data_IF_003039115301
#
_entry.id   IF_003039115301
#
_cell.length_a   1.000
_cell.length_b   1.000
_cell.length_c   1.000
_cell.angle_alpha   90.00
_cell.angle_beta   90.00
_cell.angle_gamma   90.00
#
_symmetry.space_group_name_H-M   'P 1'
#
loop_
_entity.id
_entity.type
_entity.pdbx_description
1 polymer ?
#
# COMPACT_ATOMS: atom_id res chain seq x y z
N UNK A 1 -14.69 32.59 -21.81
CA UNK A 1 -14.61 31.26 -21.10
C UNK A 1 -13.18 30.72 -21.71
N UNK A 2 -12.20 30.11 -20.90
CA UNK A 2 -11.30 28.98 -21.33
C UNK A 2 -11.68 27.85 -21.27
N UNK A 3 -11.06 27.15 -22.16
CA UNK A 3 -11.28 25.31 -22.29
C UNK A 3 -10.67 24.59 -20.65
N UNK A 4 -10.84 24.37 -19.82
CA UNK A 4 -10.81 23.36 -18.85
C UNK A 4 -9.65 22.58 -19.62
N UNK A 5 -8.63 22.22 -18.74
CA UNK A 5 -8.12 21.43 -18.96
C UNK A 5 -8.01 19.98 -17.58
N UNK A 6 -8.00 18.74 -17.94
CA UNK A 6 -7.70 17.73 -16.84
C UNK A 6 -6.84 17.18 -16.00
N UNK A 7 -7.05 17.13 -14.85
CA UNK A 7 -5.75 16.95 -14.22
C UNK A 7 -5.05 15.87 -14.72
N UNK A 8 -3.01 15.95 -14.81
CA UNK A 8 -2.29 14.20 -15.56
C UNK A 8 -2.32 13.38 -14.32
N UNK A 9 -2.01 12.33 -14.81
CA UNK A 9 -1.78 10.86 -14.04
C UNK A 9 -0.29 10.62 -14.44
N UNK A 10 0.45 12.30 -14.59
CA UNK A 10 2.07 11.27 -14.71
C UNK A 10 2.49 12.32 -13.60
N UNK A 11 3.22 11.27 -13.26
CA UNK A 11 4.43 11.66 -11.74
C UNK A 11 5.35 11.71 -11.90
N UNK A 12 6.37 12.18 -13.14
CA UNK A 12 7.67 13.03 -13.76
C UNK A 12 7.94 14.01 -12.38
N UNK A 13 9.37 13.84 -11.94
CA UNK A 13 9.63 15.19 -11.21
C UNK A 13 9.35 14.32 -9.68
N UNK A 14 8.33 13.73 -9.23
CA UNK A 14 7.50 13.10 -8.01
C UNK A 14 8.85 11.84 -7.55
N UNK A 15 8.94 12.26 -6.39
CA UNK A 15 9.82 10.76 -5.65
C UNK A 15 8.75 9.64 -4.74
N UNK A 16 8.80 8.60 -4.77
CA UNK A 16 7.82 7.69 -4.20
C UNK A 16 8.79 6.31 -3.47
N UNK A 17 8.57 6.17 -2.28
CA UNK A 17 8.79 5.74 -1.29
C UNK A 17 7.66 4.07 -0.83
N UNK A 18 8.03 2.93 -1.29
CA UNK A 18 7.51 1.99 -1.10
C UNK A 18 7.78 1.10 -0.07
N UNK A 19 7.14 0.83 0.86
CA UNK A 19 7.37 -0.18 1.85
C UNK A 19 6.90 -1.38 1.61
N UNK A 20 7.91 -2.35 1.44
CA UNK A 20 7.14 -3.74 1.24
C UNK A 20 7.29 -4.05 -0.69
N UNK A 21 8.35 -2.92 -0.96
CA UNK A 21 8.20 -3.13 -2.55
C UNK A 21 9.12 -4.06 -3.32
N UNK A 22 9.73 -5.07 -2.65
CA UNK A 22 10.50 -6.18 -3.38
C UNK A 22 9.66 -7.52 -4.08
N UNK A 23 8.39 -7.47 -3.73
CA UNK A 23 7.10 -8.55 -4.07
C UNK A 23 5.66 -8.14 -3.95
N UNK A 24 5.21 -8.63 -4.93
CA UNK A 24 3.65 -8.79 -4.62
C UNK A 24 3.16 -7.05 -5.13
N UNK A 25 2.18 -6.78 -3.93
CA UNK A 25 1.82 -5.65 -4.78
C UNK A 25 2.59 -4.45 -4.02
N UNK A 26 3.36 -4.42 -3.52
CA UNK A 26 4.02 -3.34 -3.29
C UNK A 26 5.21 -3.38 -4.59
N UNK A 27 5.67 -4.37 -4.89
CA UNK A 27 6.40 -4.04 -6.27
C UNK A 27 5.53 -3.73 -7.48
N UNK A 28 4.25 -4.27 -7.34
CA UNK A 28 3.66 -3.88 -8.75
C UNK A 28 3.32 -2.41 -8.27
N UNK A 29 2.93 -1.74 -7.52
CA UNK A 29 2.73 -0.31 -7.00
C UNK A 29 3.87 0.24 -7.79
N UNK A 30 5.57 -0.15 -6.89
CA UNK A 30 6.85 0.50 -7.42
C UNK A 30 7.20 0.43 -9.21
N UNK A 31 6.71 -0.76 -9.63
CA UNK A 31 6.67 -0.83 -11.18
C UNK A 31 5.33 0.31 -11.90
N UNK A 32 4.58 0.10 -11.19
CA UNK A 32 3.53 1.21 -11.74
C UNK A 32 4.26 3.02 -11.73
N UNK A 33 3.87 3.33 -10.63
CA UNK A 33 4.85 4.56 -9.97
C UNK A 33 6.41 4.78 -11.00
N UNK A 34 6.97 3.89 -10.75
CA UNK A 34 8.36 4.14 -11.96
C UNK A 34 7.65 4.83 -13.54
N UNK A 35 7.07 3.80 -14.08
CA UNK A 35 6.43 4.03 -15.27
C UNK A 35 5.55 5.12 -15.52
N UNK A 36 5.28 5.76 -14.53
CA UNK A 36 4.30 7.17 -14.79
C UNK A 36 5.49 8.16 -14.71
N UNK A 37 6.83 8.05 -14.25
CA UNK A 37 7.76 8.82 -14.43
C UNK A 37 8.41 9.12 -12.97
N UNK A 38 7.93 8.26 -12.04
CA UNK A 38 8.61 8.65 -10.33
C UNK A 38 9.89 8.21 -10.01
N UNK A 39 10.69 8.71 -9.33
CA UNK A 39 11.91 8.09 -8.83
C UNK A 39 11.35 6.99 -7.93
N UNK A 40 11.89 6.37 -7.63
CA UNK A 40 10.92 5.04 -6.51
C UNK A 40 12.16 4.54 -5.83
N UNK A 41 12.37 4.43 -4.34
CA UNK A 41 12.39 3.85 -3.07
C UNK A 41 11.59 2.57 -2.98
N UNK A 42 12.07 1.12 -2.99
CA UNK A 42 11.23 -0.03 -2.64
C UNK A 42 12.33 -0.61 -1.09
N UNK A 43 11.78 -0.25 -0.17
CA UNK A 43 11.64 -0.68 1.56
C UNK A 43 11.50 -2.44 1.56
N UNK A 44 12.61 -2.63 2.21
CA UNK A 44 12.11 -4.21 2.82
C UNK A 44 13.71 -4.75 3.57
N UNK A 45 13.04 -5.82 4.11
CA UNK A 45 14.05 -6.59 5.05
C UNK A 45 15.24 -7.54 4.41
N UNK A 46 14.62 -7.75 3.15
CA UNK A 46 15.62 -8.85 2.31
C UNK A 46 16.32 -8.21 1.28
N UNK A 47 17.51 -8.51 1.53
CA UNK A 47 18.57 -7.76 0.85
C UNK A 47 18.46 -8.22 -0.37
N UNK A 48 18.46 -9.74 -1.18
CA UNK A 48 18.07 -10.34 -1.96
C UNK A 48 16.76 -10.16 -2.72
N UNK A 49 16.24 -9.99 -2.67
CA UNK A 49 14.74 -9.71 -2.59
C UNK A 49 14.42 -8.03 -3.23
N UNK A 50 15.42 -7.34 -2.79
CA UNK A 50 15.61 -6.02 -3.03
C UNK A 50 16.32 -5.93 -4.37
N UNK A 51 17.92 -6.77 -4.42
CA UNK A 51 18.45 -6.83 -5.41
C UNK A 51 17.83 -7.74 -7.05
N UNK A 52 16.95 -8.52 -6.09
CA UNK A 52 16.06 -8.98 -7.88
C UNK A 52 15.29 -7.88 -8.17
N UNK A 53 14.66 -7.31 -6.99
CA UNK A 53 13.33 -6.56 -7.99
C UNK A 53 14.00 -5.27 -8.37
N UNK A 54 14.77 -4.92 -7.84
CA UNK A 54 15.81 -4.25 -8.67
C UNK A 54 16.51 -4.10 -10.03
N UNK A 55 16.90 -5.32 -10.05
CA UNK A 55 17.35 -5.91 -11.54
C UNK A 55 16.45 -6.00 -12.58
N UNK A 56 14.91 -7.12 -12.17
CA UNK A 56 13.73 -7.05 -12.31
C UNK A 56 13.47 -5.61 -13.35
N UNK A 57 13.62 -4.39 -12.61
CA UNK A 57 12.79 -3.28 -13.08
C UNK A 57 14.25 -2.74 -13.88
N UNK A 58 14.83 -2.71 -14.20
CA UNK A 58 16.23 -2.13 -14.79
C UNK A 58 16.31 -3.26 -16.14
N UNK A 59 15.72 -4.46 -16.23
CA UNK A 59 15.65 -5.03 -17.87
C UNK A 59 14.81 -4.64 -18.17
N UNK A 60 13.45 -3.60 -17.50
CA UNK A 60 12.30 -2.76 -18.28
C UNK A 60 12.75 -1.54 -18.36
N UNK A 61 14.05 -0.78 -18.17
CA UNK A 61 14.42 0.38 -18.00
C UNK A 61 13.81 1.07 -17.21
N UNK A 62 13.40 0.52 -15.85
CA UNK A 62 12.81 1.40 -14.76
C UNK A 62 14.28 1.43 -13.65
N UNK A 63 14.10 2.83 -13.17
CA UNK A 63 15.03 2.43 -11.62
C UNK A 63 14.42 2.54 -10.45
N UNK A 64 15.03 1.56 -9.55
CA UNK A 64 14.78 1.53 -8.07
C UNK A 64 15.76 1.23 -7.47
N UNK A 65 15.54 2.32 -6.13
CA UNK A 65 16.55 2.62 -5.14
C UNK A 65 16.37 1.78 -4.03
N UNK A 66 16.78 0.33 -4.22
CA UNK A 66 16.49 -0.62 -2.55
C UNK A 66 17.00 0.10 -1.68
N UNK A 67 16.15 -0.33 -0.69
CA UNK A 67 16.26 0.39 0.54
C UNK A 67 16.31 -0.68 1.91
N UNK A 68 17.22 -1.68 2.29
CA UNK A 68 17.02 -2.58 3.48
C UNK A 68 17.06 -1.63 4.63
N UNK A 69 15.48 -1.92 5.25
CA UNK A 69 14.90 -1.75 6.13
C UNK A 69 13.92 -1.93 6.70
N UNK A 70 13.99 -2.76 8.23
CA UNK A 70 12.86 -2.57 9.04
C UNK A 70 12.02 -1.75 9.35
N UNK A 71 11.20 -1.82 8.71
CA UNK A 71 9.88 -0.30 9.18
C UNK A 71 9.26 -0.86 10.66
N UNK A 72 9.41 -2.01 11.33
CA UNK A 72 8.91 -2.05 12.57
C UNK A 72 10.10 -1.28 13.52
N UNK A 73 11.58 -1.02 13.07
CA UNK A 73 12.69 -0.31 13.97
C UNK A 73 12.03 1.13 13.84
N UNK A 74 11.09 1.55 14.73
CA UNK A 74 10.84 2.94 14.16
C UNK A 74 12.17 4.19 14.18
N UNK A 75 12.89 3.82 14.87
CA UNK A 75 14.36 4.69 14.87
C UNK A 75 15.34 4.38 13.85
N UNK A 76 15.50 2.94 13.47
CA UNK A 76 15.99 2.99 12.28
C UNK A 76 15.46 3.84 11.35
N UNK A 77 13.91 3.47 10.90
CA UNK A 77 13.67 3.90 9.75
C UNK A 77 13.63 6.02 9.99
N UNK A 78 13.46 6.72 11.22
CA UNK A 78 13.73 7.86 11.32
C UNK A 78 15.36 8.07 10.65
N UNK A 79 16.20 7.15 11.16
CA UNK A 79 17.57 7.44 10.87
C UNK A 79 18.18 7.00 9.14
N UNK A 80 17.59 6.66 8.33
CA UNK A 80 17.58 5.88 7.54
C UNK A 80 16.70 6.99 6.09
N UNK A 81 15.60 7.75 6.85
CA UNK A 81 14.79 8.10 5.74
C UNK A 81 15.22 9.77 6.20
N UNK A 82 15.81 9.78 6.97
CA UNK A 82 16.60 11.64 7.39
C UNK A 82 17.68 11.84 6.25
N UNK A 83 18.09 10.81 5.69
CA UNK A 83 19.46 11.07 4.88
C UNK A 83 18.62 10.66 3.38
N UNK A 84 17.65 10.63 3.01
CA UNK A 84 16.36 10.42 1.91
C UNK A 84 16.42 11.52 1.45
N UNK A 85 16.20 12.35 0.65
CA UNK A 85 15.09 12.55 0.02
C UNK A 85 13.79 12.75 0.37
N UNK A 86 13.28 14.14 0.68
CA UNK A 86 11.59 13.91 1.16
C UNK A 86 10.90 13.19 0.33
N UNK A 87 10.17 11.84 0.20
CA UNK A 87 9.45 11.59 -0.83
C UNK A 87 7.99 12.40 -0.87
N UNK A 88 7.65 12.53 -2.20
CA UNK A 88 6.14 13.05 -2.44
C UNK A 88 5.02 12.17 -2.40
N UNK A 89 5.51 10.97 -2.95
CA UNK A 89 4.50 9.70 -2.34
C UNK A 89 5.16 8.99 -1.45
N UNK A 90 4.21 8.35 -0.74
CA UNK A 90 4.35 7.25 -0.04
C UNK A 90 3.31 6.03 -0.04
N UNK A 91 3.29 4.89 -0.49
CA UNK A 91 2.75 3.99 -0.37
C UNK A 91 3.14 2.44 0.53
N UNK A 92 2.39 2.62 1.78
CA UNK A 92 2.71 1.20 2.82
C UNK A 92 2.22 0.28 2.38
N UNK A 93 2.57 -0.24 1.50
CA UNK A 93 2.35 -1.97 1.42
C UNK A 93 2.86 -3.27 2.04
N UNK A 94 4.03 -3.07 2.60
CA UNK A 94 4.54 -3.63 4.06
C UNK A 94 3.31 -4.24 5.07
N UNK A 95 3.37 -5.42 5.18
CA UNK A 95 2.14 -6.39 5.98
C UNK A 95 2.45 -7.90 6.08
N UNK A 96 1.56 -8.22 6.63
CA UNK A 96 1.37 -9.39 7.41
C UNK A 96 -0.07 -10.22 7.53
N UNK A 97 -0.26 -11.45 6.87
CA UNK A 97 -1.36 -12.32 7.53
C UNK A 97 -1.11 -13.13 7.93
N UNK A 98 -1.59 -13.83 9.12
CA UNK A 98 -1.50 -14.85 10.14
C UNK A 98 -2.81 -14.81 10.22
N UNK A 99 -3.47 -16.44 9.63
CA UNK A 99 -4.62 -16.60 9.75
C UNK A 99 -4.57 -17.46 10.86
N UNK A 100 -5.93 -17.78 11.62
CA UNK A 100 -6.14 -18.89 12.46
C UNK A 100 -7.87 -18.58 13.40
N UNK A 101 -8.11 -19.14 13.28
CA UNK A 101 -9.53 -19.54 14.28
C UNK A 101 -9.76 -18.43 15.49
N UNK A 102 -10.57 -17.71 15.50
CA UNK A 102 -10.93 -16.31 16.97
C UNK A 102 -10.24 -17.00 18.36
N UNK A 103 -10.46 -18.11 18.77
CA UNK A 103 -10.19 -18.66 19.93
C UNK A 103 -8.66 -19.56 19.95
N UNK A 104 -7.96 -19.75 18.64
CA UNK A 104 -6.57 -20.04 18.69
C UNK A 104 -5.61 -18.92 18.39
N UNK A 105 -6.23 -17.65 19.05
CA UNK A 105 -4.83 -16.87 18.12
C UNK A 105 -4.18 -16.45 19.38
N UNK A 106 -2.90 -16.11 19.06
CA UNK A 106 -1.90 -16.22 20.13
C UNK A 106 -1.31 -14.95 19.86
N UNK A 107 -0.90 -14.27 21.43
CA UNK A 107 -0.16 -13.06 21.33
C UNK A 107 1.02 -12.68 20.42
N UNK A 108 1.86 -13.54 20.38
CA UNK A 108 2.78 -13.36 19.41
C UNK A 108 2.34 -12.75 17.98
N UNK A 109 1.28 -13.51 17.38
CA UNK A 109 1.22 -13.47 16.37
C UNK A 109 0.44 -12.35 16.36
N UNK A 110 -0.59 -12.24 17.27
CA UNK A 110 -1.31 -10.45 17.59
C UNK A 110 -0.17 -9.11 17.48
N UNK A 111 1.21 -10.01 18.20
CA UNK A 111 1.88 -9.04 17.77
C UNK A 111 2.44 -8.40 16.83
N UNK A 112 2.84 -9.46 16.13
CA UNK A 112 3.39 -9.52 14.75
C UNK A 112 2.98 -8.93 13.42
N UNK A 113 1.66 -9.10 13.40
CA UNK A 113 0.23 -8.78 12.43
C UNK A 113 -0.02 -6.92 12.91
N UNK A 114 0.21 -6.79 14.32
CA UNK A 114 0.05 -5.23 14.95
C UNK A 114 1.34 -4.65 14.74
N UNK A 115 2.02 -4.92 15.18
CA UNK A 115 3.53 -4.23 14.73
C UNK A 115 3.67 -4.27 13.60
N UNK A 116 3.73 -4.88 12.41
CA UNK A 116 4.06 -4.34 10.91
C UNK A 116 2.77 -3.73 10.66
N UNK A 117 1.21 -4.62 10.49
CA UNK A 117 0.14 -3.88 9.40
C UNK A 117 -0.06 -2.27 10.67
N UNK A 118 0.02 -1.85 10.95
CA UNK A 118 -0.75 -0.79 11.71
C UNK A 118 0.45 0.17 12.36
N UNK A 119 1.51 -0.96 13.36
CA UNK A 119 2.26 0.45 14.43
C UNK A 119 3.19 0.64 13.64
N UNK A 120 3.96 -0.02 12.38
CA UNK A 120 5.44 0.73 11.89
C UNK A 120 4.62 1.52 10.76
N UNK A 121 3.56 1.20 9.82
CA UNK A 121 2.80 1.79 9.53
C UNK A 121 2.53 3.42 9.87
N UNK A 122 2.20 3.77 11.02
CA UNK A 122 1.71 5.00 11.62
C UNK A 122 2.91 5.45 11.67
N UNK A 123 3.89 4.98 12.32
CA UNK A 123 5.09 5.94 12.43
C UNK A 123 5.98 6.05 11.33
N UNK A 124 6.05 5.25 10.40
CA UNK A 124 6.86 5.55 9.02
C UNK A 124 6.24 6.45 8.48
N UNK A 125 4.40 6.49 8.32
CA UNK A 125 3.90 7.56 7.77
C UNK A 125 3.71 9.06 8.64
N UNK A 126 3.91 8.87 9.88
CA UNK A 126 4.30 10.29 10.75
C UNK A 126 5.63 10.92 10.10
N UNK A 127 6.47 10.15 10.27
CA UNK A 127 7.41 10.21 9.80
C UNK A 127 8.13 11.19 8.65
N UNK A 128 7.74 10.18 7.49
CA UNK A 128 7.04 11.07 6.22
C UNK A 128 6.06 12.39 5.72
N UNK A 129 5.06 12.16 6.93
CA UNK A 129 3.85 13.38 7.05
C UNK A 129 4.66 14.76 7.42
N UNK A 130 5.44 14.23 8.56
CA UNK A 130 6.50 15.72 9.14
C UNK A 130 7.30 16.49 8.34
N UNK A 131 8.05 15.37 7.26
CA UNK A 131 9.34 15.55 6.56
C UNK A 131 8.11 16.14 5.14
N UNK A 132 7.31 16.19 4.50
CA UNK A 132 6.59 16.74 3.26
C UNK A 132 5.42 18.37 3.86
N UNK A 133 5.47 17.99 5.36
CA UNK A 133 4.72 19.79 6.17
C UNK A 133 5.80 20.45 5.80
N UNK A 134 7.13 19.91 6.66
CA UNK A 134 8.05 20.73 6.54
C UNK A 134 8.36 21.47 5.39
N UNK A 135 8.16 20.73 4.03
CA UNK A 135 8.77 20.67 2.36
C UNK A 135 7.39 21.81 2.06
N UNK A 136 6.53 21.63 2.62
CA UNK A 136 5.09 22.86 1.92
C UNK A 136 5.28 22.70 0.76
N UNK A 137 5.26 21.34 0.18
CA UNK A 137 4.70 20.93 -1.26
C UNK A 137 3.72 19.80 -1.61
N UNK A 138 3.02 19.58 0.23
CA UNK A 138 2.01 18.69 0.00
C UNK A 138 2.78 17.18 -0.25
N UNK A 139 1.72 16.15 -0.58
CA UNK A 139 1.88 14.88 -1.00
C UNK A 139 0.92 13.97 -0.96
N UNK A 140 1.22 12.65 -1.59
CA UNK A 140 0.82 11.32 -1.27
C UNK A 140 0.63 10.71 -0.56
N UNK A 141 -0.09 10.13 0.56
CA UNK A 141 0.02 8.76 1.03
C UNK A 141 -1.02 7.85 0.74
N UNK A 142 -0.54 6.70 0.70
CA UNK A 142 -1.33 5.66 0.21
C UNK A 142 -1.14 4.62 1.03
N UNK A 143 -2.26 4.42 1.51
CA UNK A 143 -2.16 2.85 2.20
C UNK A 143 -2.68 1.27 1.76
N UNK A 144 -2.25 0.63 1.81
CA UNK A 144 -2.81 -0.71 0.78
C UNK A 144 -3.17 -1.65 2.13
N UNK A 145 -4.50 -1.36 1.88
CA UNK A 145 -5.36 -1.88 3.39
C UNK A 145 -5.77 -3.13 2.60
N UNK A 146 -7.16 -3.37 2.89
CA UNK A 146 -8.18 -4.67 2.33
C UNK A 146 -9.37 -4.70 1.99
N UNK A 147 -10.20 -5.40 1.74
CA UNK A 147 -11.71 -5.33 1.53
C UNK A 147 -12.17 -5.70 2.83
N UNK A 148 -11.01 -6.64 3.63
CA UNK A 148 -11.31 -6.65 5.46
C UNK A 148 -10.91 -5.84 6.28
N UNK A 149 -10.25 -4.69 5.78
CA UNK A 149 -10.73 -3.12 6.34
C UNK A 149 -12.33 -2.63 6.62
N UNK A 150 -13.53 -3.04 5.58
CA UNK A 150 -14.23 -2.85 5.56
C UNK A 150 -15.72 -4.26 5.86
N UNK A 151 -14.92 -5.34 5.67
CA UNK A 151 -16.22 -6.50 6.15
C UNK A 151 -15.09 -7.58 6.78
N UNK A 152 -15.74 -8.22 7.25
CA UNK A 152 -15.31 -9.37 8.37
C UNK A 152 -14.24 -10.82 7.32
N UNK A 153 -13.77 -11.31 7.73
CA UNK A 153 -13.61 -12.92 7.16
C UNK A 153 -13.31 -13.74 8.26
N UNK A 154 -13.46 -15.01 8.11
CA UNK A 154 -13.20 -16.25 9.12
C UNK A 154 -11.87 -16.29 8.95
N UNK A 155 -11.35 -16.59 10.26
CA UNK A 155 -10.05 -17.25 10.40
C UNK A 155 -9.17 -16.04 10.46
N UNK A 156 -9.43 -14.20 10.45
CA UNK A 156 -8.95 -13.83 10.37
C UNK A 156 -8.90 -12.47 11.09
N UNK A 157 -9.49 -12.98 12.25
CA UNK A 157 -9.42 -11.24 13.32
C UNK A 157 -8.64 -10.42 13.55
N UNK A 158 -7.63 -11.04 13.48
CA UNK A 158 -6.23 -9.85 13.60
C UNK A 158 -6.16 -9.08 13.03
N UNK A 159 -6.34 -9.81 11.75
CA UNK A 159 -5.74 -9.32 10.20
C UNK A 159 -6.67 -8.48 9.96
N UNK A 160 -8.55 -8.51 10.30
CA UNK A 160 -9.25 -7.77 9.77
C UNK A 160 -9.23 -6.52 11.13
N UNK A 161 -9.04 -6.54 12.11
CA UNK A 161 -8.84 -5.67 13.27
C UNK A 161 -7.76 -4.69 12.64
N UNK A 162 -6.49 -4.83 12.40
CA UNK A 162 -5.35 -4.33 11.60
C UNK A 162 -5.73 -3.46 10.59
N UNK A 163 -6.82 -4.29 9.61
CA UNK A 163 -7.29 -3.51 8.41
C UNK A 163 -8.08 -2.09 8.55
N UNK A 164 -8.96 -2.93 9.67
CA UNK A 164 -10.40 -1.50 9.92
C UNK A 164 -9.54 -0.09 10.71
N UNK A 165 -8.65 -0.81 11.65
CA UNK A 165 -7.54 0.19 12.32
C UNK A 165 -6.79 1.33 11.39
N UNK A 166 -6.50 0.71 10.04
CA UNK A 166 -6.07 1.57 8.95
C UNK A 166 -6.43 2.35 8.54
N UNK A 167 -8.17 1.69 8.15
CA UNK A 167 -9.22 2.92 7.54
C UNK A 167 -9.70 3.99 8.87
N UNK A 168 -9.54 3.74 9.80
CA UNK A 168 -9.77 4.84 11.00
C UNK A 168 -8.37 6.06 11.00
N UNK A 169 -7.12 5.28 10.80
CA UNK A 169 -6.06 5.98 11.21
C UNK A 169 -6.15 7.13 9.32
N UNK A 170 -6.12 6.51 8.32
CA UNK A 170 -6.26 7.15 7.49
C UNK A 170 -7.26 8.56 7.37
N UNK A 171 -8.79 8.10 8.18
CA UNK A 171 -9.45 9.60 8.06
C UNK A 171 -8.99 10.53 8.96
N UNK A 172 -8.60 10.38 10.03
CA UNK A 172 -7.62 11.48 10.96
C UNK A 172 -6.41 11.64 9.93
N UNK A 173 -5.84 11.16 9.63
CA UNK A 173 -4.54 11.90 9.08
C UNK A 173 -4.73 12.54 7.79
N UNK A 174 -6.21 12.50 7.18
CA UNK A 174 -6.95 12.90 5.98
C UNK A 174 -7.41 14.48 6.44
N UNK A 175 -7.77 14.59 7.92
CA UNK A 175 -8.31 15.71 8.18
C UNK A 175 -7.11 16.80 9.30
N UNK A 176 -6.08 15.43 9.96
CA UNK A 176 -5.25 16.49 10.64
C UNK A 176 -4.08 17.07 9.25
N UNK A 177 -3.53 16.43 8.44
CA UNK A 177 -2.48 16.85 7.01
C UNK A 177 -3.13 17.79 6.06
N UNK A 178 -4.65 17.93 5.93
CA UNK A 178 -5.22 18.35 5.01
C UNK A 178 -4.89 20.04 4.80
N UNK A 179 -4.08 20.81 5.92
CA UNK A 179 -3.88 21.50 5.71
C UNK A 179 -2.67 21.87 5.41
N UNK A 180 -1.97 20.93 5.34
CA UNK A 180 -0.44 21.18 4.60
C UNK A 180 -0.51 20.77 3.20
N UNK A 181 -1.91 20.12 2.73
CA UNK A 181 -2.13 20.13 1.49
C UNK A 181 -1.73 17.94 1.17
N UNK A 182 -1.53 17.77 1.99
CA UNK A 182 -1.12 16.30 2.27
C UNK A 182 -2.55 15.39 1.90
N UNK A 183 -2.29 15.15 0.72
CA UNK A 183 -3.51 13.35 0.45
C UNK A 183 -3.30 11.92 1.09
N UNK A 184 -4.14 11.88 1.93
CA UNK A 184 -4.15 10.44 2.67
C UNK A 184 -5.41 8.98 2.17
N UNK A 185 -4.87 8.27 1.62
CA UNK A 185 -5.99 7.34 1.30
C UNK A 185 -6.06 5.66 1.35
N UNK A 186 -6.93 5.23 1.27
CA UNK A 186 -6.66 3.86 1.20
C UNK A 186 -6.78 3.01 0.04
N UNK A 187 -6.04 2.09 -0.41
CA UNK A 187 -6.46 1.21 -1.48
C UNK A 187 -6.67 -0.22 -1.37
N UNK A 188 -8.06 -0.49 -1.20
CA UNK A 188 -8.68 -2.15 -0.82
C UNK A 188 -8.40 -3.16 -1.21
N UNK A 189 -7.48 -4.03 -2.28
CA UNK A 189 -7.85 -5.45 -2.59
C UNK A 189 -8.51 -6.18 -1.97
N UNK A 190 -9.19 -7.04 -2.61
CA UNK A 190 -9.63 -8.44 -2.69
C UNK A 190 -8.53 -9.47 -2.70
N UNK A 191 -8.77 -10.91 -2.84
CA UNK A 191 -7.83 -11.51 -3.02
C UNK A 191 -7.03 -11.44 -4.78
N UNK A 192 -5.67 -11.07 -4.45
CA UNK A 192 -5.22 -10.74 -5.43
C UNK A 192 -3.87 -11.65 -5.78
N UNK A 193 -3.80 -11.95 -7.20
CA UNK A 193 -3.00 -13.33 -7.10
C UNK A 193 -1.49 -12.76 -7.06
N UNK A 194 -0.55 -13.50 -5.87
CA UNK A 194 0.55 -13.30 -5.55
C UNK A 194 0.97 -14.57 -4.95
N UNK A 195 2.19 -14.32 -4.71
CA UNK A 195 3.23 -15.73 -3.97
C UNK A 195 2.11 -16.37 -2.54
N UNK A 196 2.18 -14.98 -1.66
CA UNK A 196 0.94 -15.24 -0.75
C UNK A 196 -0.39 -15.35 -0.83
N UNK A 197 -0.98 -15.75 -1.82
CA UNK A 197 -2.37 -16.35 -2.04
C UNK A 197 -2.59 -17.77 -2.80
N UNK A 198 -1.18 -17.84 -3.97
CA UNK A 198 -1.30 -18.83 -4.44
C UNK A 198 -1.75 -19.91 -4.13
N UNK A 199 -1.21 -20.39 -2.69
CA UNK A 199 -1.32 -21.82 -1.93
C UNK A 199 -2.51 -21.67 -2.01
N UNK A 200 -3.66 -20.50 -0.87
CA UNK A 200 -4.95 -21.08 -1.05
C UNK A 200 -6.18 -20.90 -2.44
N UNK A 201 -5.87 -20.23 -3.17
CA UNK A 201 -5.79 -20.02 -4.13
C UNK A 201 -5.98 -21.30 -5.05
N UNK A 202 -5.51 -22.18 -4.79
CA UNK A 202 -5.22 -23.57 -5.46
C UNK A 202 -6.02 -24.88 -4.86
N UNK A 203 -6.43 -24.22 -3.61
CA UNK A 203 -7.66 -25.14 -2.97
C UNK A 203 -8.96 -25.33 -3.78
N UNK A 204 -9.45 -25.75 -4.59
CA UNK A 204 -10.87 -25.71 -5.42
C UNK A 204 -11.84 -25.06 -4.84
N UNK A 205 -11.79 -25.47 -3.23
CA UNK A 205 -13.11 -25.11 -2.55
C UNK A 205 -13.00 -23.52 -2.38
N UNK A 206 -11.66 -23.41 -1.31
CA UNK A 206 -11.78 -21.75 -1.31
C UNK A 206 -11.53 -21.14 -2.81
N UNK A 207 -11.11 -21.57 -3.68
CA UNK A 207 -11.49 -21.10 -4.97
C UNK A 207 -12.79 -20.21 -5.36
N UNK A 208 -13.21 -21.59 -5.37
CA UNK A 208 -15.05 -21.49 -5.61
C UNK A 208 -15.81 -20.49 -4.71
N UNK A 209 -15.17 -20.35 -3.56
CA UNK A 209 -16.07 -19.36 -2.49
C UNK A 209 -15.49 -18.26 -3.35
N UNK A 210 -14.16 -17.73 -3.16
CA UNK A 210 -13.78 -16.52 -4.00
C UNK A 210 -14.75 -16.14 -4.84
N UNK A 211 -14.38 -16.87 -6.05
CA UNK A 211 -14.96 -16.62 -7.36
C UNK A 211 -16.69 -16.28 -6.81
N UNK A 212 -17.02 -17.14 -6.18
CA UNK A 212 -18.73 -16.71 -5.80
C UNK A 212 -19.18 -15.42 -5.34
N UNK A 213 -18.03 -14.98 -4.50
CA UNK A 213 -18.21 -13.31 -3.89
C UNK A 213 -17.59 -12.44 -4.97
N UNK A 214 -16.82 -12.35 -5.44
CA UNK A 214 -16.33 -11.59 -6.56
C UNK A 214 -17.18 -11.52 -7.92
N UNK A 215 -17.99 -10.37 -7.80
CA UNK A 215 -18.64 -10.61 -9.30
C UNK A 215 -18.22 -10.52 -10.57
N UNK A 216 -16.77 -10.24 -10.40
CA UNK A 216 -16.00 -10.26 -11.87
C UNK A 216 -15.88 -11.30 -12.31
N UNK A 217 -15.77 -12.48 -11.31
CA UNK A 217 -15.46 -13.74 -11.77
C UNK A 217 -14.61 -14.31 -11.90
N UNK A 218 -13.34 -13.77 -11.00
CA UNK A 218 -11.88 -13.95 -11.42
C UNK A 218 -11.19 -13.30 -9.94
N UNK A 219 -10.28 -13.83 -9.63
CA UNK A 219 -9.14 -13.39 -8.60
C UNK A 219 -8.63 -11.68 -8.97
N UNK A 220 -8.53 -11.09 -8.60
CA UNK A 220 -7.53 -9.57 -8.96
C UNK A 220 -6.33 -10.24 -9.18
N UNK A 221 -5.51 -9.62 -10.51
CA UNK A 221 -4.10 -9.51 -10.78
C UNK A 221 -3.18 -8.16 -10.37
N UNK A 222 -1.72 -8.39 -10.47
CA UNK A 222 -1.07 -7.27 -9.97
C UNK A 222 -1.58 -5.99 -11.00
N UNK A 223 -2.04 -6.17 -12.04
CA UNK A 223 -2.00 -5.35 -12.98
C UNK A 223 -3.27 -4.47 -12.77
N UNK A 224 -4.20 -4.95 -12.04
CA UNK A 224 -5.57 -4.15 -11.26
C UNK A 224 -5.11 -3.21 -10.26
N UNK A 225 -3.79 -3.67 -10.03
CA UNK A 225 -3.80 -2.62 -8.70
C UNK A 225 -2.72 -1.09 -9.20
N UNK A 226 -2.31 -1.64 -10.14
CA UNK A 226 -1.02 -0.45 -10.30
C UNK A 226 -1.86 0.89 -11.06
N UNK A 227 -2.87 0.77 -11.86
CA UNK A 227 -3.52 2.18 -12.29
C UNK A 227 -4.30 2.50 -11.12
N UNK A 228 -5.06 2.27 -9.94
CA UNK A 228 -5.19 2.64 -8.93
C UNK A 228 -4.15 3.40 -7.84
N UNK A 229 -3.35 3.12 -7.58
CA UNK A 229 -2.02 3.41 -7.37
C UNK A 229 -1.56 4.93 -7.65
N UNK A 230 -1.20 4.36 -9.56
CA UNK A 230 -1.13 6.19 -9.75
C UNK A 230 -1.93 6.93 -9.85
N UNK A 231 -3.28 6.46 -10.01
CA UNK A 231 -4.80 7.52 -9.99
C UNK A 231 -4.22 8.36 -8.62
N UNK A 232 -4.43 7.51 -7.20
CA UNK A 232 -4.20 8.28 -5.86
C UNK A 232 -3.03 8.93 -5.67
N UNK A 233 -1.52 8.91 -6.45
CA UNK A 233 -0.75 9.22 -6.05
C UNK A 233 -0.73 11.14 -7.18
N UNK A 234 -1.43 10.77 -7.81
CA UNK A 234 -1.79 12.09 -9.47
C UNK A 234 -2.32 13.10 -8.56
N UNK A 235 -2.26 13.89 -9.43
CA UNK A 235 -3.59 15.48 -9.59
C UNK A 235 -4.82 14.91 -9.82
N UNK A 236 -4.75 13.65 -10.32
CA UNK A 236 -6.33 13.11 -10.76
C UNK A 236 -6.99 12.81 -9.36
N UNK A 237 -6.57 12.50 -8.73
CA UNK A 237 -7.43 12.46 -7.22
C UNK A 237 -6.86 13.54 -6.57
N UNK A 238 -6.56 14.87 -7.16
CA UNK A 238 -6.57 16.49 -6.16
C UNK A 238 -7.12 16.24 -4.94
N UNK A 239 -9.03 16.14 -5.07
CA UNK A 239 -9.69 16.67 -4.28
C UNK A 239 -10.33 14.91 -3.47
N UNK A 240 -9.38 14.23 -3.32
CA UNK A 240 -9.63 12.82 -2.80
C UNK A 240 -9.04 12.74 -1.93
N UNK A 241 -9.45 12.67 -0.24
CA UNK A 241 -8.78 12.64 0.10
C UNK A 241 -9.35 11.63 2.02
N UNK A 242 -9.09 11.07 2.80
CA UNK A 242 -9.72 10.16 3.59
C UNK A 242 -10.82 9.37 3.24
N UNK A 243 -10.29 9.08 1.84
CA UNK A 243 -11.00 7.63 0.86
C UNK A 243 -10.97 6.14 1.15
N UNK A 244 -11.25 5.44 0.94
CA UNK A 244 -11.11 4.11 0.51
C UNK A 244 -11.59 3.36 -0.98
N UNK A 245 -10.56 3.28 -1.89
CA UNK A 245 -10.95 2.87 -2.84
C UNK A 245 -11.09 1.28 -3.35
N UNK A 246 -12.27 0.72 -3.06
CA UNK A 246 -12.15 -0.66 -3.42
C UNK A 246 -11.74 -1.33 -4.55
N UNK A 247 -10.78 -1.78 -4.85
CA UNK A 247 -10.47 -3.02 -5.43
C UNK A 247 -10.54 -4.47 -5.62
N UNK A 248 -11.84 -4.98 -5.64
CA UNK A 248 -12.25 -5.64 -4.92
C UNK A 248 -13.09 -6.66 -6.01
N UNK A 249 -13.09 -6.37 -7.08
CA UNK A 249 -14.56 -6.83 -8.46
C UNK A 249 -15.94 -7.26 -7.76
N UNK A 250 -16.14 -6.11 -6.87
CA UNK A 250 -17.65 -6.04 -6.56
C UNK A 250 -17.38 -6.73 -5.21
N UNK A 251 -17.10 -7.48 -4.42
CA UNK A 251 -16.83 -8.29 -3.42
C UNK A 251 -17.72 -7.74 -2.27
N UNK A 252 -17.60 -6.45 -2.06
CA UNK A 252 -18.73 -5.63 -0.91
C UNK A 252 -19.46 -4.95 -1.42
N UNK A 253 -19.36 -4.94 -2.69
CA UNK A 253 -21.46 -3.95 -3.14
C UNK A 253 -22.15 -4.95 -2.39
N UNK A 254 -22.60 -6.00 -2.27
CA UNK A 254 -23.33 -6.79 -1.42
C UNK A 254 -23.51 -6.64 0.05
#
# INVERSE_FOLDING_TARGET
>A
MTLLQTPSFTLHGKRALVTGGSRGIGFAAAVALAQAGAEVWIAARGREALAHAAGLAAEHSLAFHPLELDITDAQEVERVLTTLPTPDILVNSAGLARHQPFLEVNEENFDAVMALNLRATFFISQHVARRMRAGGKGGSIIHISSQMGHVGGPERSVYCASKFALEGLTRTMALELGDAGIRVNTLCPTFIETDLTRSSLADPAFRRYVLDNIKLRRPGRLEDIMGPVVFLASEAAGLITGSALMVDGGWTAT
#
